data_IF_151468037893
#
_entry.id   IF_151468037893
#
_cell.length_a   1.000
_cell.length_b   1.000
_cell.length_c   1.000
_cell.angle_alpha   90.00
_cell.angle_beta   90.00
_cell.angle_gamma   90.00
#
_symmetry.space_group_name_H-M   'P 1'
#
loop_
_entity.id
_entity.type
_entity.pdbx_description
1 polymer ?
#
# COMPACT_ATOMS: atom_id res chain seq x y z
N UNK A 1 75.41 -53.52 46.71
CA UNK A 1 76.81 -53.75 46.01
C UNK A 1 76.26 -53.78 44.74
N UNK A 2 75.59 -53.03 43.67
CA UNK A 2 75.49 -53.36 42.59
C UNK A 2 75.18 -51.96 41.49
N UNK A 3 75.57 -50.62 42.58
CA UNK A 3 75.79 -49.32 41.64
C UNK A 3 76.53 -48.67 42.14
N UNK A 4 77.56 -49.12 42.56
CA UNK A 4 78.66 -48.30 42.44
C UNK A 4 79.42 -48.90 41.03
N UNK A 5 79.51 -50.19 40.57
CA UNK A 5 80.17 -50.34 39.22
C UNK A 5 79.19 -49.76 38.04
N UNK A 6 78.28 -49.68 37.91
CA UNK A 6 77.66 -48.45 36.91
C UNK A 6 78.10 -47.54 37.09
N UNK A 7 78.17 -46.59 38.00
CA UNK A 7 78.56 -45.34 38.18
C UNK A 7 80.19 -45.79 37.59
N UNK A 8 81.11 -46.23 37.74
CA UNK A 8 82.35 -46.04 37.09
C UNK A 8 82.15 -46.32 35.86
N UNK A 9 81.56 -47.83 35.52
CA UNK A 9 81.83 -47.83 34.16
C UNK A 9 80.74 -46.80 33.16
N UNK A 10 80.21 -45.84 33.66
CA UNK A 10 79.58 -44.50 33.10
C UNK A 10 80.48 -43.60 33.39
N UNK A 11 81.09 -43.57 34.13
CA UNK A 11 82.10 -42.40 34.38
C UNK A 11 83.47 -42.83 33.47
N UNK A 12 83.66 -43.69 32.98
CA UNK A 12 84.54 -43.75 32.17
C UNK A 12 84.40 -43.93 30.76
N UNK A 13 82.48 -44.44 30.53
CA UNK A 13 82.41 -44.26 29.20
C UNK A 13 81.96 -42.73 28.90
N UNK A 14 81.97 -41.92 29.86
CA UNK A 14 81.60 -40.50 29.83
C UNK A 14 83.26 -39.61 29.42
N UNK A 15 84.66 -40.72 29.82
CA UNK A 15 85.82 -40.13 29.89
C UNK A 15 85.92 -40.45 28.60
N UNK A 16 85.69 -41.27 28.25
CA UNK A 16 86.21 -42.51 26.86
C UNK A 16 85.70 -41.33 25.27
N UNK A 17 84.71 -40.64 25.97
CA UNK A 17 83.62 -40.40 24.42
C UNK A 17 84.49 -38.49 24.80
N UNK A 18 85.05 -38.42 26.11
CA UNK A 18 85.76 -36.77 26.03
C UNK A 18 87.20 -36.92 25.81
N UNK A 19 88.01 -38.32 25.68
CA UNK A 19 89.36 -38.30 25.51
C UNK A 19 89.18 -38.35 23.75
N UNK A 20 88.31 -39.22 23.39
CA UNK A 20 88.08 -39.39 21.88
C UNK A 20 87.62 -37.61 21.16
N UNK A 21 87.16 -36.90 21.95
CA UNK A 21 86.30 -35.71 21.58
C UNK A 21 87.50 -34.49 21.41
N UNK A 22 88.70 -35.11 22.10
CA UNK A 22 89.46 -33.82 22.55
C UNK A 22 90.76 -34.18 20.97
N UNK A 23 91.16 -35.71 20.37
CA UNK A 23 92.38 -35.65 19.31
C UNK A 23 91.44 -34.86 18.12
N UNK A 24 90.09 -34.81 17.95
CA UNK A 24 89.33 -34.39 16.69
C UNK A 24 88.79 -33.10 17.24
N UNK A 25 89.45 -31.89 17.75
CA UNK A 25 89.30 -30.80 17.57
C UNK A 25 87.43 -29.90 17.70
N UNK A 26 87.43 -29.87 19.07
CA UNK A 26 86.12 -28.25 19.71
C UNK A 26 85.19 -29.23 20.00
N UNK A 27 84.31 -28.51 20.72
CA UNK A 27 83.24 -28.58 21.10
C UNK A 27 82.02 -29.57 20.54
N UNK A 28 81.43 -30.76 20.54
CA UNK A 28 81.10 -31.62 19.33
C UNK A 28 80.01 -30.82 18.30
N UNK A 29 79.60 -29.84 18.71
CA UNK A 29 78.60 -29.03 18.55
C UNK A 29 79.20 -28.38 16.78
N UNK A 30 80.14 -27.92 17.34
CA UNK A 30 81.08 -27.36 16.07
C UNK A 30 82.12 -27.77 15.34
N UNK A 31 81.55 -29.03 14.86
CA UNK A 31 82.19 -29.81 13.95
C UNK A 31 81.72 -29.58 12.43
N UNK A 32 82.81 -28.71 11.59
CA UNK A 32 81.96 -28.27 10.48
C UNK A 32 82.19 -30.06 9.44
N UNK A 33 82.97 -30.87 10.00
CA UNK A 33 82.90 -31.69 8.86
C UNK A 33 81.60 -32.51 8.69
N UNK A 34 80.36 -32.52 9.71
CA UNK A 34 78.91 -32.46 9.86
C UNK A 34 78.16 -31.81 8.59
N UNK A 35 78.78 -30.22 9.01
CA UNK A 35 78.24 -29.55 8.10
C UNK A 35 77.42 -29.82 6.87
N UNK A 36 78.18 -30.02 5.27
CA UNK A 36 78.01 -30.00 4.51
C UNK A 36 76.92 -31.69 4.29
N UNK A 37 76.51 -32.27 5.24
CA UNK A 37 75.48 -33.50 4.99
C UNK A 37 74.49 -32.55 5.73
N UNK A 38 74.25 -31.96 6.76
CA UNK A 38 73.55 -31.10 7.02
C UNK A 38 72.65 -30.34 6.23
N UNK A 39 73.35 -29.22 5.60
CA UNK A 39 73.17 -28.16 4.77
C UNK A 39 72.19 -29.51 3.62
N UNK A 40 72.51 -30.19 3.15
CA UNK A 40 72.32 -31.22 1.95
C UNK A 40 70.62 -31.13 2.27
N UNK A 41 70.94 -32.29 3.56
CA UNK A 41 69.20 -32.60 3.53
C UNK A 41 68.45 -31.64 4.18
N UNK A 42 68.87 -30.07 4.52
CA UNK A 42 67.93 -28.91 4.77
C UNK A 42 67.84 -28.37 3.26
N UNK A 43 68.43 -28.15 2.29
CA UNK A 43 67.88 -28.27 1.16
C UNK A 43 67.22 -28.82 0.49
N UNK A 44 67.41 -29.82 0.33
CA UNK A 44 66.02 -31.36 -0.19
C UNK A 44 64.87 -30.91 1.13
N UNK A 45 64.87 -30.84 2.44
CA UNK A 45 63.54 -30.80 2.89
C UNK A 45 62.97 -29.67 2.66
N UNK A 46 63.74 -28.46 2.65
CA UNK A 46 63.32 -27.00 1.87
C UNK A 46 62.45 -27.06 0.62
N UNK A 47 63.18 -27.83 0.09
CA UNK A 47 62.65 -27.95 -1.97
C UNK A 47 61.73 -28.73 -1.67
N UNK A 48 61.39 -30.06 -0.39
CA UNK A 48 60.30 -30.58 -0.59
C UNK A 48 58.77 -29.69 -0.22
N UNK A 49 59.51 -29.36 1.05
CA UNK A 49 58.08 -28.19 1.48
C UNK A 49 57.86 -27.74 0.44
N UNK A 50 58.78 -26.44 -0.28
CA UNK A 50 58.36 -25.45 -1.02
C UNK A 50 57.69 -25.96 -1.97
N UNK A 51 58.18 -27.30 -2.41
CA UNK A 51 56.97 -27.77 -3.49
C UNK A 51 55.77 -28.07 -3.29
N UNK A 52 55.34 -28.74 -1.74
CA UNK A 52 54.24 -28.85 -1.01
C UNK A 52 53.31 -28.13 -1.11
N UNK A 53 54.00 -26.88 -0.04
CA UNK A 53 53.34 -25.50 -0.26
C UNK A 53 52.66 -24.60 -1.89
N UNK A 54 53.62 -24.40 -2.29
CA UNK A 54 53.73 -24.04 -3.81
C UNK A 54 52.55 -25.03 -4.54
N UNK A 55 52.22 -26.23 -4.83
CA UNK A 55 51.53 -27.13 -5.39
C UNK A 55 50.44 -27.29 -4.96
N UNK A 56 49.99 -27.33 -3.39
CA UNK A 56 48.83 -27.95 -2.78
C UNK A 56 48.68 -26.88 -1.82
N UNK A 57 49.36 -26.51 -0.99
CA UNK A 57 48.70 -25.45 0.18
C UNK A 57 48.46 -24.48 -0.10
N UNK A 58 49.12 -23.33 -0.58
CA UNK A 58 48.81 -22.15 -1.42
C UNK A 58 47.43 -22.48 -2.79
N UNK A 59 47.49 -23.03 -3.45
CA UNK A 59 46.23 -23.50 -4.46
C UNK A 59 44.67 -23.97 -3.49
N UNK A 60 44.68 -24.72 -3.00
CA UNK A 60 43.80 -24.75 -1.39
C UNK A 60 43.22 -23.65 -0.66
N UNK A 61 44.04 -22.61 -0.69
CA UNK A 61 44.35 -21.20 0.35
C UNK A 61 43.24 -20.05 -0.72
N UNK A 62 43.95 -20.41 -2.00
CA UNK A 62 43.68 -19.56 -3.25
C UNK A 62 42.28 -19.68 -3.55
N UNK A 63 41.59 -21.40 -3.63
CA UNK A 63 40.37 -21.89 -4.23
C UNK A 63 39.54 -20.96 -3.11
N UNK A 64 39.60 -21.01 -1.53
CA UNK A 64 38.29 -20.70 -0.88
C UNK A 64 38.24 -19.41 -0.84
N UNK A 65 39.51 -18.41 -0.95
CA UNK A 65 39.53 -17.28 -1.53
C UNK A 65 38.99 -16.85 -2.31
N UNK A 66 38.41 -17.39 -3.04
CA UNK A 66 38.30 -17.10 -4.10
C UNK A 66 36.65 -17.49 -4.55
N UNK A 67 35.70 -18.28 -3.64
CA UNK A 67 34.53 -19.23 -3.75
C UNK A 67 34.42 -18.27 -2.54
N UNK A 68 35.17 -17.24 -0.90
CA UNK A 68 34.32 -16.55 -1.00
C UNK A 68 33.81 -14.93 -1.42
N UNK A 69 35.02 -14.65 -1.94
CA UNK A 69 34.62 -13.88 -3.02
C UNK A 69 33.92 -13.70 -4.10
N UNK A 70 33.49 -14.79 -4.88
CA UNK A 70 32.59 -15.25 -5.48
C UNK A 70 31.20 -15.15 -5.02
N UNK A 71 30.94 -15.84 -3.56
CA UNK A 71 29.61 -15.82 -2.90
C UNK A 71 28.88 -14.29 -2.40
N UNK A 72 30.38 -13.37 -1.89
CA UNK A 72 30.25 -12.15 -1.40
C UNK A 72 29.77 -11.01 -3.01
N UNK A 73 30.19 -11.29 -3.91
CA UNK A 73 30.23 -10.39 -5.24
C UNK A 73 28.73 -11.07 -5.56
N UNK A 74 28.36 -12.28 -5.67
CA UNK A 74 27.09 -12.83 -6.04
C UNK A 74 26.32 -11.86 -5.08
N UNK A 75 26.15 -12.20 -4.04
CA UNK A 75 25.16 -11.98 -2.73
C UNK A 75 24.62 -9.99 -2.76
N UNK A 76 25.90 -9.62 -3.76
CA UNK A 76 26.11 -8.05 -3.44
C UNK A 76 25.14 -8.03 -4.74
N UNK A 77 25.76 -8.47 -6.03
CA UNK A 77 24.83 -8.42 -7.51
C UNK A 77 23.32 -8.28 -6.86
N UNK A 78 23.00 -9.87 -6.42
CA UNK A 78 21.51 -10.01 -6.06
C UNK A 78 21.13 -9.27 -5.02
N UNK A 79 21.46 -8.69 -4.23
CA UNK A 79 21.16 -7.49 -3.28
C UNK A 79 20.45 -6.42 -3.67
N UNK A 80 21.42 -5.81 -4.81
CA UNK A 80 21.55 -4.29 -5.52
C UNK A 80 20.53 -4.63 -6.61
N UNK A 81 20.27 -5.89 -7.17
CA UNK A 81 19.28 -6.16 -8.61
C UNK A 81 17.78 -6.40 -7.58
N UNK A 82 17.90 -6.50 -6.08
CA UNK A 82 16.53 -6.91 -5.64
C UNK A 82 16.33 -5.68 -4.94
N UNK A 83 16.65 -4.53 -4.91
CA UNK A 83 17.14 -2.90 -4.50
C UNK A 83 16.28 -2.02 -5.65
N UNK A 84 16.85 -2.90 -7.03
CA UNK A 84 16.61 -1.86 -7.52
C UNK A 84 14.56 -2.32 -8.30
N UNK A 85 14.74 -3.83 -8.13
CA UNK A 85 13.08 -4.20 -8.62
C UNK A 85 12.32 -3.79 -7.31
N UNK A 86 12.79 -3.52 -5.69
CA UNK A 86 12.30 -2.71 -5.06
C UNK A 86 11.56 -1.54 -5.84
N UNK A 87 12.07 -0.59 -5.61
CA UNK A 87 12.56 0.71 -5.87
C UNK A 87 11.45 0.98 -6.69
N UNK A 88 11.43 0.07 -8.13
CA UNK A 88 11.01 0.20 -9.41
C UNK A 88 9.09 -0.08 -8.99
N UNK A 89 9.05 -1.09 -7.81
CA UNK A 89 7.61 -1.73 -7.50
C UNK A 89 7.17 -0.86 -6.93
N UNK A 90 7.92 0.18 -6.06
CA UNK A 90 7.09 1.02 -5.40
C UNK A 90 7.23 2.47 -5.89
N UNK A 91 7.62 2.51 -7.23
CA UNK A 91 7.41 3.85 -8.15
C UNK A 91 6.15 3.44 -8.98
N UNK A 92 6.51 2.22 -9.55
CA UNK A 92 4.97 2.00 -10.11
C UNK A 92 3.68 1.28 -9.14
N UNK A 93 3.65 1.01 -7.96
CA UNK A 93 2.96 1.20 -6.89
C UNK A 93 2.25 2.99 -6.72
N UNK A 94 3.65 3.47 -6.39
CA UNK A 94 2.60 5.19 -6.09
C UNK A 94 2.34 5.67 -7.61
N UNK A 95 2.57 5.53 -8.50
CA UNK A 95 1.59 6.02 -9.84
C UNK A 95 0.19 5.12 -9.74
N UNK A 96 0.13 3.93 -9.66
CA UNK A 96 -1.04 3.30 -9.82
C UNK A 96 -1.82 4.29 -8.57
N UNK A 97 -1.72 4.30 -7.76
CA UNK A 97 -2.25 4.88 -6.68
C UNK A 97 -2.57 6.38 -6.88
N UNK A 98 -1.46 6.84 -7.79
CA UNK A 98 -2.00 8.43 -8.15
C UNK A 98 -2.79 8.49 -9.41
N UNK A 99 -2.56 7.13 -10.03
CA UNK A 99 -3.73 7.34 -11.21
C UNK A 99 -4.85 6.76 -10.76
N UNK A 100 -4.78 6.01 -9.80
CA UNK A 100 -6.31 5.54 -9.25
C UNK A 100 -7.27 6.71 -8.58
N UNK A 101 -6.37 7.27 -8.04
CA UNK A 101 -7.63 8.77 -7.34
C UNK A 101 -7.88 9.50 -8.11
N UNK A 102 -6.45 9.63 -8.87
CA UNK A 102 -7.14 10.86 -10.05
C UNK A 102 -8.39 10.70 -10.76
N UNK A 103 -8.32 8.89 -11.35
CA UNK A 103 -9.47 8.44 -11.68
C UNK A 103 -11.26 8.47 -10.78
N UNK A 104 -10.63 8.05 -9.68
CA UNK A 104 -11.91 8.36 -8.93
C UNK A 104 -12.57 9.84 -8.72
N UNK A 105 -11.80 11.03 -8.52
CA UNK A 105 -11.75 11.76 -8.68
C UNK A 105 -12.67 12.50 -9.63
N UNK A 106 -11.70 11.82 -11.03
CA UNK A 106 -12.82 12.37 -12.33
C UNK A 106 -14.14 11.43 -12.86
N UNK A 107 -14.67 10.53 -11.83
CA UNK A 107 -15.88 9.50 -11.73
C UNK A 107 -16.34 10.60 -10.73
N UNK A 108 -15.80 11.17 -9.64
CA UNK A 108 -16.92 11.72 -8.34
C UNK A 108 -17.26 13.07 -9.40
N UNK A 109 -16.34 13.74 -10.07
CA UNK A 109 -17.00 14.79 -10.57
C UNK A 109 -17.60 14.91 -11.70
N UNK A 110 -17.99 13.98 -12.37
CA UNK A 110 -18.71 13.20 -13.40
C UNK A 110 -19.92 12.81 -13.42
N UNK A 111 -20.06 12.04 -12.13
CA UNK A 111 -21.56 11.43 -11.76
C UNK A 111 -21.96 12.39 -10.71
N UNK A 112 -21.32 13.40 -10.31
CA UNK A 112 -21.96 14.78 -9.83
C UNK A 112 -22.48 15.94 -10.63
N UNK A 113 -21.79 15.83 -11.95
CA UNK A 113 -22.27 16.83 -12.86
C UNK A 113 -23.59 16.09 -13.70
N UNK A 114 -23.61 14.77 -13.51
CA UNK A 114 -25.00 14.00 -13.99
C UNK A 114 -26.05 14.07 -13.27
N UNK A 115 -25.79 13.65 -11.93
CA UNK A 115 -26.77 13.78 -10.69
C UNK A 115 -27.65 15.11 -10.80
N UNK A 116 -26.64 16.38 -10.46
CA UNK A 116 -26.66 17.88 -10.86
C UNK A 116 -28.18 18.07 -12.07
N UNK A 117 -27.54 17.51 -13.43
CA UNK A 117 -28.32 17.83 -14.56
C UNK A 117 -29.73 16.92 -14.40
N UNK A 118 -29.85 15.75 -14.14
CA UNK A 118 -30.85 14.67 -13.61
C UNK A 118 -31.46 15.62 -12.44
N UNK A 119 -31.60 16.29 -11.79
CA UNK A 119 -32.10 16.96 -10.74
C UNK A 119 -32.68 18.27 -11.09
N UNK A 120 -31.73 18.82 -11.92
CA UNK A 120 -32.16 20.33 -12.35
C UNK A 120 -33.23 19.62 -13.68
N UNK A 121 -33.22 18.66 -14.40
CA UNK A 121 -34.81 18.04 -15.48
C UNK A 121 -35.95 17.51 -14.38
N UNK A 122 -35.28 17.17 -13.20
CA UNK A 122 -36.75 16.36 -12.63
C UNK A 122 -37.61 17.81 -12.10
N UNK A 123 -36.87 18.28 -11.20
CA UNK A 123 -37.28 19.87 -10.66
C UNK A 123 -38.32 20.95 -11.83
N UNK A 124 -37.22 21.05 -12.85
CA UNK A 124 -38.05 21.72 -14.15
C UNK A 124 -39.83 20.73 -14.39
N UNK A 125 -39.60 19.50 -14.36
CA UNK A 125 -40.47 18.41 -14.69
C UNK A 125 -41.51 18.93 -13.68
N UNK A 126 -41.67 18.67 -12.51
CA UNK A 126 -42.10 18.83 -11.02
C UNK A 126 -42.77 20.29 -11.29
N UNK A 127 -41.98 21.74 -11.48
CA UNK A 127 -42.84 22.70 -11.54
C UNK A 127 -43.47 22.53 -12.69
N UNK A 128 -43.30 21.92 -13.59
CA UNK A 128 -44.59 22.31 -14.87
C UNK A 128 -45.90 21.35 -14.13
N UNK A 129 -45.32 20.17 -13.42
CA UNK A 129 -46.39 19.69 -13.50
C UNK A 129 -47.61 19.99 -12.37
N UNK A 130 -46.57 20.69 -11.23
CA UNK A 130 -47.74 21.46 -10.37
C UNK A 130 -48.35 22.87 -10.82
N UNK A 131 -47.39 23.59 -11.46
CA UNK A 131 -48.09 24.81 -12.20
C UNK A 131 -49.55 24.24 -13.22
N UNK A 132 -49.66 23.14 -13.86
CA UNK A 132 -50.82 22.50 -14.35
C UNK A 132 -51.65 21.90 -13.54
N UNK A 133 -51.05 21.37 -12.35
CA UNK A 133 -52.13 21.13 -11.73
C UNK A 133 -53.06 22.59 -10.91
N UNK A 134 -51.85 23.44 -10.37
CA UNK A 134 -52.58 24.58 -10.18
C UNK A 134 -53.81 25.45 -10.59
N UNK A 135 -52.96 25.52 -12.54
CA UNK A 135 -53.85 25.90 -13.30
C UNK A 135 -55.55 25.36 -13.42
N UNK A 136 -55.28 23.80 -13.00
CA UNK A 136 -56.59 23.31 -13.07
C UNK A 136 -57.49 23.52 -12.34
N UNK A 137 -56.65 23.41 -10.96
CA UNK A 137 -57.20 23.47 -9.37
C UNK A 137 -58.38 25.13 -9.64
N UNK A 138 -57.16 26.20 -10.02
CA UNK A 138 -57.99 27.48 -10.51
C UNK A 138 -59.46 27.83 -11.22
N UNK A 139 -59.06 26.51 -12.46
CA UNK A 139 -60.37 26.40 -13.08
C UNK A 139 -61.41 25.94 -12.42
N UNK A 140 -61.30 24.45 -11.58
CA UNK A 140 -62.41 23.97 -10.76
C UNK A 140 -63.02 24.95 -9.76
N UNK A 141 -62.23 26.06 -9.24
CA UNK A 141 -62.40 26.78 -8.08
C UNK A 141 -63.45 27.96 -8.74
N UNK A 142 -63.11 28.40 -9.67
CA UNK A 142 -64.12 29.20 -10.57
C UNK A 142 -65.24 28.79 -11.13
N UNK A 143 -65.21 27.07 -11.37
CA UNK A 143 -66.50 26.50 -11.71
C UNK A 143 -67.09 26.63 -10.27
N UNK A 144 -66.65 26.10 -9.06
CA UNK A 144 -67.55 26.16 -7.81
C UNK A 144 -68.15 27.46 -7.31
N UNK A 145 -67.17 28.30 -8.12
CA UNK A 145 -67.91 30.09 -7.23
C UNK A 145 -68.56 30.01 -8.12
N UNK A 146 -68.78 29.75 -9.34
CA UNK A 146 -70.10 30.31 -10.22
C UNK A 146 -71.55 29.48 -9.89
N UNK A 147 -71.17 28.34 -9.73
CA UNK A 147 -72.03 27.59 -8.78
C UNK A 147 -72.73 28.09 -7.74
N UNK A 148 -71.81 28.37 -6.80
CA UNK A 148 -72.62 28.62 -5.52
C UNK A 148 -72.99 29.74 -5.60
N UNK A 149 -72.66 31.14 -6.54
CA UNK A 149 -73.44 31.97 -7.07
C UNK A 149 -74.75 31.87 -7.12
N UNK A 150 -74.50 30.85 -8.41
CA UNK A 150 -75.74 30.80 -9.16
C UNK A 150 -77.25 29.81 -7.77
N UNK A 151 -76.77 29.03 -7.07
CA UNK A 151 -77.00 28.19 -5.84
C UNK A 151 -77.68 29.46 -4.78
N UNK A 152 -76.47 30.65 -4.52
CA UNK A 152 -77.12 31.19 -3.40
C UNK A 152 -78.20 32.25 -4.08
N UNK A 153 -78.42 32.70 -5.78
CA UNK A 153 -79.36 33.05 -5.76
C UNK A 153 -81.21 32.71 -6.47
N UNK A 154 -80.53 30.94 -6.48
CA UNK A 154 -81.78 30.39 -6.26
C UNK A 154 -82.28 30.26 -5.19
N UNK A 155 -81.27 29.86 -3.82
CA UNK A 155 -81.88 29.83 -2.80
C UNK A 155 -82.61 30.88 -2.05
N UNK A 156 -81.58 32.33 -2.00
CA UNK A 156 -82.60 33.57 -2.17
C UNK A 156 -83.91 34.17 -2.16
N UNK A 157 -84.01 33.94 -3.69
CA UNK A 157 -85.34 34.21 -4.56
C UNK A 157 -86.17 33.09 -3.80
N UNK A 158 -86.16 31.75 -3.75
CA UNK A 158 -86.85 30.79 -2.95
C UNK A 158 -87.54 31.21 -1.41
N UNK A 159 -86.49 31.85 -0.88
CA UNK A 159 -86.71 32.41 0.49
C UNK A 159 -87.16 33.53 0.79
N UNK A 160 -86.71 34.46 -0.28
CA UNK A 160 -88.02 35.69 -0.60
C UNK A 160 -89.52 35.57 -1.03
N UNK A 161 -89.33 34.79 -1.71
CA UNK A 161 -90.77 34.20 -2.64
C UNK A 161 -91.87 33.77 -1.04
N UNK A 162 -91.12 32.88 0.09
CA UNK A 162 -91.65 32.49 0.86
C UNK A 162 -92.08 33.29 1.91
N UNK A 163 -91.19 34.33 2.10
CA UNK A 163 -91.40 35.18 3.15
C UNK A 163 -92.13 36.59 2.33
N UNK A 164 -92.41 36.84 0.94
CA UNK A 164 -93.33 37.53 0.68
C UNK A 164 -94.94 37.05 0.95
N UNK A 165 -94.81 35.31 0.87
CA UNK A 165 -96.80 35.15 0.98
C UNK A 165 -96.88 35.16 2.19
N UNK A 166 -95.77 34.84 3.60
CA UNK A 166 -95.82 34.79 4.77
C UNK A 166 -96.18 36.05 5.36
N UNK A 167 -95.82 37.23 4.62
CA UNK A 167 -95.93 38.29 5.27
C UNK A 167 -97.68 38.64 4.42
N UNK A 168 -98.46 38.11 4.08
CA UNK A 168 -99.56 38.34 3.11
C UNK A 168 -100.03 38.66 1.63
N UNK A 169 -98.64 38.71 1.30
CA UNK A 169 -98.53 39.19 0.12
C UNK A 169 -98.71 38.45 -1.22
N UNK A 170 -99.22 39.03 -2.48
CA UNK A 170 -98.97 37.53 -3.56
C UNK A 170 -97.29 37.87 -4.42
N UNK A 171 -96.82 36.54 -4.35
CA UNK A 171 -95.33 36.55 -4.93
C UNK A 171 -95.43 36.71 -6.23
N UNK A 172 -94.92 37.83 -6.95
CA UNK A 172 -94.68 38.26 -8.40
C UNK A 172 -93.24 37.55 -8.33
N UNK A 173 -93.10 36.54 -9.52
CA UNK A 173 -92.02 36.20 -9.78
C UNK A 173 -91.18 36.89 -10.13
N UNK A 174 -91.35 37.42 -11.10
CA UNK A 174 -90.81 38.89 -12.32
C UNK A 174 -89.98 39.53 -11.46
N UNK A 175 -90.33 40.03 -10.28
CA UNK A 175 -90.25 41.93 -9.74
C UNK A 175 -89.03 40.87 -8.45
N UNK A 176 -89.33 39.97 -7.61
CA UNK A 176 -88.99 39.26 -6.88
C UNK A 176 -86.94 39.23 -7.63
N UNK A 177 -87.67 38.20 -8.42
CA UNK A 177 -86.38 37.77 -9.54
C UNK A 177 -85.42 39.42 -9.80
N UNK A 178 -86.27 40.08 -10.35
CA UNK A 178 -85.15 41.72 -10.53
C UNK A 178 -84.75 41.97 -9.12
N UNK A 179 -85.45 42.14 -8.29
CA UNK A 179 -84.85 42.79 -6.74
C UNK A 179 -83.83 41.67 -5.78
N UNK A 180 -83.96 40.66 -6.01
CA UNK A 180 -83.09 39.62 -5.96
C UNK A 180 -81.31 39.81 -6.55
N UNK A 181 -81.53 39.79 -8.06
CA UNK A 181 -80.74 40.02 -9.19
C UNK A 181 -79.72 41.39 -8.34
N UNK A 182 -80.39 42.32 -8.30
CA UNK A 182 -79.91 44.06 -7.79
C UNK A 182 -78.99 43.80 -6.56
N UNK A 183 -79.67 42.87 -5.86
CA UNK A 183 -78.99 42.52 -4.46
C UNK A 183 -77.49 42.11 -4.28
N UNK A 184 -77.89 40.58 -5.46
CA UNK A 184 -77.24 39.81 -5.59
C UNK A 184 -75.68 40.15 -6.13
N UNK A 185 -75.84 40.81 -7.44
CA UNK A 185 -74.81 41.64 -8.09
C UNK A 185 -74.55 43.12 -7.46
N UNK A 186 -74.75 43.66 -6.07
CA UNK A 186 -74.78 45.04 -5.62
C UNK A 186 -73.29 45.51 -5.46
#
# INVERSE_FOLDING_TARGET
MANETQAVDAAAAVAGHAAEAAEKGGMPQLDFSTFPNQIFWLLVSLGVIYWLLTRIALPRIASVLADRQGTISGDLAAAEEYKLKAKDAEAAYAKALADARAQAQKIIAETRAEIQKELDAATAKADAEIAARVAQSEVAIDEIRAGALEAVQAVAAETAAEIVVALGGKADAKALGAAVDARVKG
#
